data_IF_307604816561
#
_entry.id   IF_307604816561
#
_cell.length_a   1.000
_cell.length_b   1.000
_cell.length_c   1.000
_cell.angle_alpha   90.00
_cell.angle_beta   90.00
_cell.angle_gamma   90.00
#
_symmetry.space_group_name_H-M   'P 1'
#
loop_
_entity.id
_entity.type
_entity.pdbx_description
1 polymer ?
#
# COMPACT_ATOMS: atom_id res chain seq x y z
N UNK A 1 -37.13 26.19 42.98
CA UNK A 1 -35.55 25.74 42.27
C UNK A 1 -34.36 25.95 42.88
N UNK A 2 -34.15 26.27 44.56
CA UNK A 2 -33.14 26.49 45.22
C UNK A 2 -32.96 25.23 45.55
N UNK A 3 -33.59 24.29 45.95
CA UNK A 3 -33.22 22.71 46.59
C UNK A 3 -32.92 21.62 45.59
N UNK A 4 -33.52 21.39 44.58
CA UNK A 4 -32.59 20.87 43.50
C UNK A 4 -31.56 20.73 43.05
N UNK A 5 -30.33 21.84 43.10
CA UNK A 5 -29.22 22.28 43.05
C UNK A 5 -28.63 21.82 43.88
N UNK A 6 -28.90 21.74 45.37
CA UNK A 6 -28.33 21.10 46.48
C UNK A 6 -28.33 19.70 46.53
N UNK A 7 -29.89 19.21 46.55
CA UNK A 7 -29.76 18.10 46.14
C UNK A 7 -28.63 17.51 45.06
N UNK A 8 -28.44 17.63 44.04
CA UNK A 8 -27.50 17.46 42.93
C UNK A 8 -26.05 17.53 43.23
N UNK A 9 -25.75 18.91 43.87
CA UNK A 9 -24.35 18.79 44.63
C UNK A 9 -24.16 18.03 45.70
N UNK A 10 -24.79 17.74 46.03
CA UNK A 10 -25.01 16.70 47.55
C UNK A 10 -24.78 14.85 46.75
N UNK A 11 -25.11 14.88 45.83
CA UNK A 11 -25.25 13.62 45.14
C UNK A 11 -23.96 13.40 44.26
N UNK A 12 -23.43 14.57 43.73
CA UNK A 12 -22.09 14.77 43.19
C UNK A 12 -20.61 14.39 44.28
N UNK A 13 -20.86 15.15 45.19
CA UNK A 13 -20.20 15.39 46.30
C UNK A 13 -20.08 14.04 47.08
N UNK A 14 -21.14 12.96 47.49
CA UNK A 14 -21.01 11.58 47.96
C UNK A 14 -20.41 10.44 46.76
N UNK A 15 -20.84 11.15 45.57
CA UNK A 15 -20.10 10.16 44.15
C UNK A 15 -18.66 10.39 43.99
N UNK A 16 -18.06 11.42 44.47
CA UNK A 16 -16.73 11.76 43.97
C UNK A 16 -15.98 12.02 45.75
N UNK A 17 -16.92 11.52 46.78
CA UNK A 17 -16.45 11.05 48.09
C UNK A 17 -15.74 9.10 48.05
N UNK A 18 -17.27 8.63 47.03
CA UNK A 18 -16.98 6.90 47.08
C UNK A 18 -16.27 6.43 45.79
N UNK A 19 -15.50 7.89 45.20
CA UNK A 19 -14.02 7.17 44.97
C UNK A 19 -12.77 7.35 45.78
N UNK A 20 -13.16 6.52 46.39
CA UNK A 20 -12.08 6.06 47.19
C UNK A 20 -11.23 5.75 45.83
N UNK A 21 -10.13 6.79 45.52
CA UNK A 21 -8.85 6.24 45.09
C UNK A 21 -8.07 5.45 45.51
N UNK A 22 -8.71 4.33 45.94
CA UNK A 22 -7.53 2.92 44.95
C UNK A 22 -6.75 3.88 43.73
N UNK A 23 -5.72 4.71 44.67
CA UNK A 23 -4.56 4.83 44.52
C UNK A 23 -4.03 3.30 44.05
N UNK A 24 -3.45 2.46 42.82
CA UNK A 24 -3.39 1.62 42.78
C UNK A 24 -2.18 1.72 42.91
N UNK A 25 -1.68 1.70 44.13
CA UNK A 25 -0.40 1.47 44.64
C UNK A 25 0.32 0.20 43.92
N UNK A 26 1.15 0.49 43.17
CA UNK A 26 1.86 -0.08 42.05
C UNK A 26 2.31 -1.21 42.67
N UNK A 27 1.65 -2.78 42.54
CA UNK A 27 2.14 -3.39 43.08
C UNK A 27 3.25 -4.18 42.64
N UNK A 28 4.12 -3.52 42.70
CA UNK A 28 5.67 -4.18 42.01
C UNK A 28 5.26 -5.56 42.59
N UNK A 29 5.48 -6.24 41.28
CA UNK A 29 5.38 -7.80 41.22
C UNK A 29 6.35 -8.02 42.15
N UNK A 30 6.55 -8.70 42.91
CA UNK A 30 7.62 -9.33 43.85
C UNK A 30 8.26 -10.25 43.67
N UNK A 31 9.36 -9.50 42.61
CA UNK A 31 10.33 -10.71 42.21
C UNK A 31 11.78 -11.43 42.77
N UNK A 32 11.51 -12.30 43.06
CA UNK A 32 12.72 -12.99 43.68
C UNK A 32 13.77 -13.54 42.76
N UNK A 33 14.68 -13.24 42.95
CA UNK A 33 15.66 -13.55 41.55
C UNK A 33 16.30 -15.29 42.55
N UNK A 34 16.10 -15.44 43.84
CA UNK A 34 16.52 -16.89 44.48
C UNK A 34 15.48 -17.40 43.99
N UNK A 35 14.53 -17.37 43.53
CA UNK A 35 13.48 -18.13 43.57
C UNK A 35 13.06 -18.20 42.03
N UNK A 36 13.42 -17.97 41.27
CA UNK A 36 13.57 -18.28 40.00
C UNK A 36 14.66 -19.54 39.08
N UNK A 37 13.54 -20.44 39.04
CA UNK A 37 14.23 -21.91 38.45
C UNK A 37 15.12 -21.60 37.38
N UNK A 38 16.50 -21.40 37.27
CA UNK A 38 17.45 -21.82 36.14
C UNK A 38 17.85 -20.35 36.20
N UNK A 39 17.80 -19.61 36.86
CA UNK A 39 17.78 -18.29 36.84
C UNK A 39 19.60 -18.22 36.64
N UNK A 40 20.57 -19.19 37.21
CA UNK A 40 22.04 -19.09 37.24
C UNK A 40 22.58 -19.56 35.92
N UNK A 41 21.79 -20.40 34.94
CA UNK A 41 21.86 -20.60 33.85
C UNK A 41 22.00 -19.58 32.63
N UNK A 42 20.33 -18.69 32.48
CA UNK A 42 20.36 -17.46 32.24
C UNK A 42 20.84 -16.82 32.03
N UNK A 43 21.66 -16.56 33.38
CA UNK A 43 23.04 -15.25 33.78
C UNK A 43 24.08 -15.47 32.93
N UNK A 44 24.25 -16.86 33.17
CA UNK A 44 25.51 -17.27 32.96
C UNK A 44 25.20 -17.24 30.77
N UNK A 45 24.20 -17.63 30.44
CA UNK A 45 24.35 -17.85 28.76
C UNK A 45 24.42 -16.45 28.36
N UNK A 46 23.48 -15.71 28.98
CA UNK A 46 23.20 -14.23 28.94
C UNK A 46 24.77 -12.91 29.42
N UNK A 47 25.19 -13.92 30.02
CA UNK A 47 26.54 -12.38 30.50
C UNK A 47 25.76 -11.58 31.25
N UNK A 48 24.83 -11.51 32.02
CA UNK A 48 24.13 -10.64 32.71
C UNK A 48 25.18 -10.15 33.83
N UNK A 49 25.82 -9.10 33.96
CA UNK A 49 26.54 -8.29 35.20
C UNK A 49 25.80 -7.73 36.08
N UNK A 50 26.27 -7.79 37.32
CA UNK A 50 25.78 -7.54 38.61
C UNK A 50 24.80 -5.90 38.65
N UNK A 51 25.79 -5.03 37.74
CA UNK A 51 24.37 -3.76 37.47
C UNK A 51 23.56 -4.40 36.96
N UNK A 52 23.23 -5.18 35.68
CA UNK A 52 22.30 -5.29 34.93
C UNK A 52 21.25 -6.39 35.98
N UNK A 53 21.90 -7.45 37.19
CA UNK A 53 20.93 -7.90 38.19
C UNK A 53 20.65 -7.00 38.99
N UNK A 54 21.20 -6.09 39.56
CA UNK A 54 20.72 -5.20 40.13
C UNK A 54 19.59 -4.30 39.67
N UNK A 55 19.76 -3.82 38.46
CA UNK A 55 18.70 -3.25 37.94
C UNK A 55 17.24 -4.22 37.92
N UNK A 56 17.02 -5.36 37.55
CA UNK A 56 16.75 -6.51 37.04
C UNK A 56 15.54 -6.74 38.70
N UNK A 57 16.26 -6.98 39.79
CA UNK A 57 15.92 -6.88 41.15
C UNK A 57 15.08 -5.77 41.29
N UNK A 58 15.64 -4.36 40.82
CA UNK A 58 15.21 -2.80 41.06
C UNK A 58 13.60 -2.55 40.17
N UNK A 59 13.72 -3.16 38.85
CA UNK A 59 12.64 -2.99 38.04
C UNK A 59 11.97 -3.57 37.81
N UNK A 60 12.53 -5.34 37.59
CA UNK A 60 11.84 -6.32 37.19
C UNK A 60 12.20 -6.85 36.09
N UNK A 61 12.92 -5.83 35.16
CA UNK A 61 13.61 -6.04 34.07
C UNK A 61 14.51 -4.89 33.83
N UNK A 62 15.57 -5.84 32.88
CA UNK A 62 16.71 -5.27 31.77
C UNK A 62 16.93 -5.49 30.54
N UNK A 63 17.83 -3.97 30.12
CA UNK A 63 17.80 -4.68 28.61
C UNK A 63 19.19 -5.21 28.63
N UNK A 64 19.57 -6.11 27.87
CA UNK A 64 20.88 -7.34 27.74
C UNK A 64 21.20 -6.71 26.47
N UNK A 65 22.55 -6.35 26.08
CA UNK A 65 22.91 -6.16 24.52
C UNK A 65 23.75 -7.46 24.34
N UNK A 66 23.15 -7.95 23.33
CA UNK A 66 23.56 -9.31 23.12
C UNK A 66 25.04 -9.17 21.93
N UNK A 67 26.19 -9.70 22.56
CA UNK A 67 27.39 -9.58 22.02
C UNK A 67 27.29 -10.34 20.76
N UNK A 68 27.47 -10.43 20.26
CA UNK A 68 28.21 -11.58 18.60
C UNK A 68 29.11 -12.12 18.75
N UNK A 69 29.18 -13.31 20.05
CA UNK A 69 30.25 -14.11 19.59
C UNK A 69 30.84 -14.28 19.13
N UNK A 70 32.51 -14.04 18.61
CA UNK A 70 33.04 -14.92 17.81
C UNK A 70 33.28 -15.82 17.43
N UNK A 71 32.02 -16.53 16.93
CA UNK A 71 31.66 -17.74 16.39
C UNK A 71 31.89 -17.58 15.07
N UNK A 72 32.37 -18.63 14.44
CA UNK A 72 33.06 -18.88 12.82
C UNK A 72 31.64 -19.14 12.44
N UNK A 73 30.16 -19.08 13.12
CA UNK A 73 29.07 -18.88 12.26
C UNK A 73 28.56 -17.44 11.76
N UNK A 74 29.10 -16.22 12.61
CA UNK A 74 28.79 -15.00 12.57
C UNK A 74 28.14 -14.45 11.14
N UNK A 75 28.17 -14.88 10.06
CA UNK A 75 27.84 -15.07 9.10
C UNK A 75 26.25 -15.20 8.50
N UNK A 76 25.86 -16.14 9.51
CA UNK A 76 24.81 -17.49 9.42
C UNK A 76 23.34 -17.04 10.11
N UNK A 77 23.46 -16.52 11.65
CA UNK A 77 22.72 -16.62 12.13
C UNK A 77 23.11 -15.06 13.20
N UNK A 78 22.13 -13.84 13.25
CA UNK A 78 21.93 -13.23 14.34
C UNK A 78 21.09 -12.64 15.21
N UNK A 79 21.31 -13.22 16.33
CA UNK A 79 20.71 -13.13 17.82
C UNK A 79 20.58 -11.67 18.35
N UNK A 80 20.98 -10.94 17.90
CA UNK A 80 20.75 -9.86 18.02
C UNK A 80 19.56 -8.83 17.03
N UNK A 81 20.12 -9.61 16.14
CA UNK A 81 18.23 -8.83 14.91
C UNK A 81 17.45 -9.73 14.64
N UNK A 82 17.19 -11.25 14.75
CA UNK A 82 16.41 -12.08 14.17
C UNK A 82 15.92 -12.55 15.34
N UNK A 83 14.66 -12.76 15.46
CA UNK A 83 14.42 -13.34 16.73
C UNK A 83 14.63 -15.34 16.70
N UNK A 84 14.04 -15.45 15.82
CA UNK A 84 14.65 -17.30 15.87
C UNK A 84 15.86 -17.58 15.93
N UNK A 85 17.32 -16.42 15.96
CA UNK A 85 18.21 -17.04 16.00
C UNK A 85 18.76 -16.58 17.30
N UNK A 86 17.71 -16.06 18.06
CA UNK A 86 17.80 -15.73 19.49
C UNK A 86 17.60 -16.96 20.22
N UNK A 87 16.60 -17.28 19.70
CA UNK A 87 15.40 -19.03 20.65
C UNK A 87 16.72 -19.63 19.59
N UNK A 88 17.54 -20.06 18.58
CA UNK A 88 17.93 -21.21 18.44
C UNK A 88 19.31 -20.90 19.08
N UNK A 89 20.01 -19.73 19.06
CA UNK A 89 21.57 -19.98 19.28
C UNK A 89 21.93 -19.83 20.83
N UNK A 90 20.67 -18.79 21.50
CA UNK A 90 20.75 -18.24 22.44
C UNK A 90 20.15 -19.12 23.73
N UNK A 91 18.90 -19.50 23.57
CA UNK A 91 17.85 -20.40 24.35
C UNK A 91 18.14 -22.23 24.40
N UNK A 92 18.18 -22.42 22.87
CA UNK A 92 17.83 -24.22 22.74
C UNK A 92 19.62 -24.51 23.06
N UNK A 93 20.28 -23.85 22.07
CA UNK A 93 21.69 -24.78 22.48
C UNK A 93 21.94 -24.40 23.58
N UNK A 94 21.62 -23.68 24.61
CA UNK A 94 22.41 -23.76 26.17
C UNK A 94 21.27 -24.45 26.81
N UNK A 95 20.37 -25.14 26.55
CA UNK A 95 19.10 -25.67 27.18
C UNK A 95 18.28 -24.56 28.21
N UNK A 96 18.17 -23.79 27.88
CA UNK A 96 17.69 -22.54 28.80
C UNK A 96 16.10 -23.03 28.62
N UNK A 97 15.32 -22.49 29.76
CA UNK A 97 14.18 -22.64 29.38
C UNK A 97 13.09 -21.88 28.40
N UNK A 98 12.36 -22.17 27.87
CA UNK A 98 11.78 -21.72 26.71
C UNK A 98 10.65 -20.81 27.31
N UNK A 99 10.57 -19.23 27.25
CA UNK A 99 9.66 -19.00 27.56
C UNK A 99 8.76 -17.90 25.67
N UNK A 100 7.26 -18.73 26.03
CA UNK A 100 6.75 -18.39 24.62
C UNK A 100 5.61 -17.42 25.18
N UNK A 101 6.15 -16.22 24.12
CA UNK A 101 5.27 -15.35 24.89
C UNK A 101 4.27 -14.44 23.46
N UNK A 102 2.92 -13.68 23.59
CA UNK A 102 1.89 -13.51 22.24
C UNK A 102 3.09 -13.00 20.93
N UNK A 103 4.00 -12.13 21.43
CA UNK A 103 4.83 -11.81 19.83
C UNK A 103 5.88 -12.52 19.73
N UNK A 104 5.99 -13.84 20.17
CA UNK A 104 6.41 -15.12 19.44
C UNK A 104 5.71 -15.74 18.73
N UNK A 105 4.81 -15.82 19.10
CA UNK A 105 3.23 -16.37 18.23
C UNK A 105 3.16 -15.23 16.60
N UNK A 106 3.28 -13.80 17.00
CA UNK A 106 3.05 -12.58 15.90
C UNK A 106 3.86 -12.69 15.19
N UNK A 107 5.12 -12.94 15.50
CA UNK A 107 6.71 -13.36 14.70
C UNK A 107 6.07 -13.77 13.59
N UNK A 108 5.99 -15.41 14.10
CA UNK A 108 5.73 -16.41 13.38
C UNK A 108 4.96 -16.24 12.14
N UNK A 109 3.31 -15.95 12.71
CA UNK A 109 2.53 -15.26 12.08
C UNK A 109 3.07 -14.39 11.01
N UNK A 110 4.06 -13.12 11.11
CA UNK A 110 4.61 -12.65 10.02
C UNK A 110 5.63 -12.96 9.34
N UNK A 111 6.52 -13.97 9.72
CA UNK A 111 7.20 -14.57 9.33
C UNK A 111 6.60 -15.60 7.85
N UNK A 112 5.79 -16.43 8.43
CA UNK A 112 4.71 -17.46 7.68
C UNK A 112 4.05 -16.95 6.82
N UNK A 113 3.63 -15.63 6.63
CA UNK A 113 2.45 -14.44 5.78
C UNK A 113 3.62 -14.22 4.42
N UNK A 114 4.52 -13.47 5.17
CA UNK A 114 5.44 -12.94 4.31
C UNK A 114 6.29 -13.66 3.06
N UNK A 115 6.40 -14.75 3.84
CA UNK A 115 7.17 -16.61 2.88
C UNK A 115 6.05 -16.47 1.92
N UNK A 116 4.79 -16.57 2.34
CA UNK A 116 3.53 -16.86 1.63
C UNK A 116 3.21 -16.38 0.87
N UNK A 117 3.22 -14.43 1.33
CA UNK A 117 3.07 -13.90 -0.11
C UNK A 117 4.03 -13.71 -1.13
N UNK A 118 5.60 -13.96 -0.64
CA UNK A 118 6.67 -13.91 -1.59
C UNK A 118 6.38 -15.39 -2.58
N UNK A 119 5.87 -16.43 -2.41
CA UNK A 119 5.64 -17.55 -3.34
C UNK A 119 5.04 -17.38 -3.98
N UNK A 120 3.71 -16.81 -3.20
CA UNK A 120 2.06 -16.63 -3.83
C UNK A 120 2.54 -15.28 -5.51
N UNK A 121 3.19 -14.11 -5.33
CA UNK A 121 3.41 -13.00 -5.83
C UNK A 121 4.61 -13.92 -7.17
N UNK A 122 5.77 -14.53 -6.76
CA UNK A 122 6.37 -15.18 -7.71
C UNK A 122 6.25 -15.97 -8.95
N UNK A 123 5.49 -17.29 -7.90
CA UNK A 123 5.33 -18.18 -8.82
C UNK A 123 3.61 -18.06 -9.60
N UNK A 124 2.80 -16.58 -9.03
CA UNK A 124 1.09 -16.91 -9.60
C UNK A 124 1.07 -16.00 -10.08
N UNK A 125 0.84 -14.39 -9.23
CA UNK A 125 0.55 -13.30 -9.57
C UNK A 125 1.62 -12.79 -10.67
N UNK A 126 2.85 -12.97 -10.74
CA UNK A 126 3.73 -11.92 -11.86
C UNK A 126 3.52 -12.52 -12.96
N UNK A 127 3.59 -13.97 -13.10
CA UNK A 127 3.02 -14.50 -14.50
C UNK A 127 1.91 -14.39 -14.55
N UNK A 128 1.05 -13.48 -14.21
CA UNK A 128 -0.67 -13.23 -14.60
C UNK A 128 -0.60 -11.59 -14.94
N UNK A 129 0.42 -11.14 -14.10
CA UNK A 129 0.39 -9.52 -14.43
C UNK A 129 1.07 -9.44 -15.63
N UNK A 130 2.41 -10.32 -15.88
CA UNK A 130 2.97 -10.26 -17.62
C UNK A 130 2.10 -10.95 -18.57
N UNK A 131 1.48 -11.59 -18.44
CA UNK A 131 0.23 -12.13 -19.64
C UNK A 131 -0.80 -11.20 -19.50
N UNK A 132 -1.68 -10.48 -18.81
CA UNK A 132 -2.04 -9.55 -18.66
C UNK A 132 -1.43 -8.22 -19.64
N UNK A 133 -0.58 -7.64 -18.98
CA UNK A 133 0.07 -6.35 -19.38
C UNK A 133 0.55 -6.71 -21.48
N UNK A 134 1.31 -8.34 -21.34
CA UNK A 134 1.23 -8.01 -22.75
C UNK A 134 0.57 -8.34 -23.77
N UNK A 135 -0.61 -8.63 -23.41
CA UNK A 135 -2.18 -8.84 -23.83
C UNK A 135 -2.62 -7.49 -24.26
N UNK A 136 -2.71 -6.84 -23.38
CA UNK A 136 -2.84 -5.50 -23.31
C UNK A 136 -2.21 -4.05 -24.15
N UNK A 137 -0.94 -4.43 -23.63
CA UNK A 137 0.29 -3.49 -25.05
C UNK A 137 -0.43 -4.21 -25.97
N UNK A 138 -0.20 -5.22 -26.45
CA UNK A 138 0.00 -5.53 -28.22
C UNK A 138 -1.36 -5.12 -28.77
N UNK A 139 -2.81 -5.32 -27.86
CA UNK A 139 -4.02 -5.01 -28.47
C UNK A 139 -4.27 -3.55 -28.27
N UNK A 140 -3.78 -2.69 -28.00
CA UNK A 140 -3.22 -1.59 -27.45
C UNK A 140 -2.61 -0.72 -28.98
N UNK A 141 -1.02 -1.11 -28.82
CA UNK A 141 -0.83 -1.01 -29.95
C UNK A 141 -1.37 -1.24 -31.35
N UNK A 142 -1.50 -2.38 -30.86
CA UNK A 142 -2.18 -2.59 -32.99
C UNK A 142 -3.12 -1.55 -33.02
N UNK A 143 -4.15 -1.42 -31.93
CA UNK A 143 -5.06 -0.23 -32.22
C UNK A 143 -4.59 0.92 -32.82
N UNK A 144 -3.43 1.77 -31.82
CA UNK A 144 -2.75 2.62 -32.19
C UNK A 144 -2.56 2.52 -33.35
N UNK A 145 -1.52 2.00 -34.04
CA UNK A 145 -1.33 1.55 -35.44
C UNK A 145 -2.63 1.69 -36.12
N UNK A 146 -4.17 1.29 -36.25
CA UNK A 146 -4.76 1.27 -36.76
C UNK A 146 -6.02 2.27 -36.71
N UNK A 147 -5.83 3.48 -36.06
CA UNK A 147 -7.01 4.32 -36.31
C UNK A 147 -6.10 5.82 -36.73
N UNK A 148 -6.84 7.01 -37.06
CA UNK A 148 -6.40 8.14 -37.64
C UNK A 148 -6.02 8.44 -36.30
N UNK A 149 -4.46 9.53 -36.42
CA UNK A 149 -4.22 10.02 -35.48
C UNK A 149 -4.68 11.72 -35.81
N UNK A 150 -5.82 11.93 -35.53
CA UNK A 150 -6.39 13.57 -35.94
C UNK A 150 -6.60 14.05 -34.14
N UNK A 151 -6.12 13.60 -33.12
CA UNK A 151 -6.51 14.30 -31.97
C UNK A 151 -7.59 14.41 -31.36
N UNK A 152 -8.77 13.08 -31.81
CA UNK A 152 -9.78 12.55 -31.14
C UNK A 152 -9.70 12.17 -29.88
N UNK A 153 -10.71 12.27 -29.15
CA UNK A 153 -10.92 11.01 -27.87
C UNK A 153 -10.07 9.61 -28.40
N UNK A 154 -10.46 9.14 -28.82
CA UNK A 154 -10.22 7.85 -29.27
C UNK A 154 -8.88 7.87 -29.82
N UNK A 155 -7.44 9.17 -30.42
CA UNK A 155 -6.30 8.67 -30.63
C UNK A 155 -6.18 8.47 -29.26
N UNK A 156 -6.40 9.72 -28.71
CA UNK A 156 -5.72 9.93 -27.18
C UNK A 156 -5.32 9.09 -25.64
N UNK A 157 -6.64 8.27 -25.74
CA UNK A 157 -6.92 7.05 -24.65
C UNK A 157 -6.55 6.00 -25.67
N UNK A 158 -6.14 5.97 -26.45
CA UNK A 158 -5.62 4.57 -27.34
C UNK A 158 -3.87 4.60 -27.41
N UNK A 159 -3.46 5.93 -27.49
CA UNK A 159 -2.02 6.38 -27.63
C UNK A 159 -1.52 6.44 -25.95
N UNK A 160 -2.11 6.86 -25.05
CA UNK A 160 -2.03 6.90 -23.64
C UNK A 160 -1.97 5.70 -22.72
N UNK A 161 -3.10 4.93 -23.51
CA UNK A 161 -2.87 3.41 -22.77
C UNK A 161 -2.01 2.58 -23.45
N UNK A 162 -1.62 2.40 -24.53
CA UNK A 162 -0.55 1.97 -25.35
C UNK A 162 0.56 2.22 -24.24
N UNK A 163 1.06 3.60 -24.09
CA UNK A 163 2.63 3.66 -23.43
C UNK A 163 2.18 3.25 -21.65
N UNK A 164 0.81 3.26 -21.39
CA UNK A 164 0.54 2.49 -19.81
C UNK A 164 1.33 1.48 -20.19
N UNK A 165 0.64 0.31 -20.76
CA UNK A 165 0.72 -0.70 -20.85
C UNK A 165 2.15 -0.84 -20.99
N UNK A 166 2.91 -0.16 -22.12
CA UNK A 166 4.69 -0.36 -22.63
C UNK A 166 5.15 -0.11 -21.59
N UNK A 167 4.95 0.98 -20.38
CA UNK A 167 5.63 0.82 -19.10
C UNK A 167 5.36 -0.68 -18.18
N UNK A 168 4.44 -0.55 -18.09
CA UNK A 168 4.04 -2.00 -17.53
C UNK A 168 5.19 -3.14 -18.04
N UNK A 169 4.81 -3.62 -19.48
CA UNK A 169 5.05 -4.64 -20.00
C UNK A 169 7.03 -4.18 -19.65
N UNK A 170 7.64 -3.40 -19.71
CA UNK A 170 8.75 -3.20 -19.73
C UNK A 170 9.57 -3.33 -18.36
N UNK A 171 8.65 -2.81 -17.05
CA UNK A 171 8.87 -3.10 -15.95
C UNK A 171 8.80 -4.55 -15.57
N UNK A 172 7.63 -5.69 -16.16
CA UNK A 172 7.85 -6.78 -16.08
C UNK A 172 8.75 -7.39 -16.14
N UNK A 173 9.26 -7.71 -17.70
CA UNK A 173 9.82 -7.99 -18.46
C UNK A 173 11.25 -7.71 -18.64
N UNK A 174 11.91 -6.55 -17.59
CA UNK A 174 13.25 -5.88 -16.92
C UNK A 174 13.96 -5.36 -19.39
N UNK A 175 12.92 -5.01 -19.87
CA UNK A 175 13.56 -5.20 -21.53
C UNK A 175 12.54 -3.82 -22.04
N UNK A 176 12.99 -3.00 -22.34
CA UNK A 176 12.33 -1.81 -23.09
C UNK A 176 11.16 -2.06 -24.26
N UNK A 177 9.48 -1.56 -24.04
CA UNK A 177 8.73 -2.72 -24.64
C UNK A 177 9.15 -1.60 -26.86
N UNK A 178 8.84 -2.10 -27.69
CA UNK A 178 8.75 -1.49 -28.60
C UNK A 178 7.84 -0.96 -29.38
N UNK A 179 7.74 0.68 -29.13
CA UNK A 179 6.70 1.76 -29.19
C UNK A 179 7.28 2.24 -30.76
N UNK A 180 6.46 2.67 -31.65
CA UNK A 180 7.15 4.11 -32.63
C UNK A 180 7.33 4.99 -32.03
N UNK A 181 8.45 5.63 -33.37
CA UNK A 181 9.23 6.30 -32.40
C UNK A 181 9.05 7.71 -31.71
N UNK A 182 7.48 8.24 -31.96
CA UNK A 182 6.50 9.17 -31.68
C UNK A 182 6.07 9.18 -30.38
N UNK A 183 6.69 7.86 -29.40
CA UNK A 183 5.87 6.92 -28.28
C UNK A 183 7.02 7.18 -27.18
N UNK A 184 8.31 6.80 -27.84
CA UNK A 184 9.52 6.64 -27.40
C UNK A 184 10.31 7.28 -26.27
N UNK A 185 9.57 8.90 -26.18
CA UNK A 185 10.47 10.09 -25.48
C UNK A 185 9.52 9.65 -24.04
N UNK A 186 8.10 9.62 -24.20
CA UNK A 186 7.04 9.62 -23.34
C UNK A 186 7.54 8.05 -22.36
N UNK A 187 7.61 6.96 -23.25
CA UNK A 187 7.94 5.59 -22.82
C UNK A 187 9.39 5.82 -21.44
N UNK A 188 10.31 6.54 -22.06
CA UNK A 188 11.30 6.81 -21.69
C UNK A 188 11.41 7.46 -20.55
N UNK A 189 10.25 8.57 -20.68
CA UNK A 189 10.44 9.57 -19.07
C UNK A 189 10.07 8.81 -18.01
N UNK A 190 9.22 7.55 -18.26
CA UNK A 190 8.23 7.14 -17.04
C UNK A 190 9.60 5.93 -16.71
N UNK A 191 10.37 5.52 -17.63
CA UNK A 191 11.28 3.91 -17.00
C UNK A 191 12.71 5.05 -16.55
N UNK A 192 13.35 5.67 -16.97
CA UNK A 192 14.10 6.98 -16.60
C UNK A 192 13.61 7.22 -15.32
N UNK A 193 12.68 7.93 -14.89
CA UNK A 193 12.65 8.29 -13.49
C UNK A 193 12.44 7.33 -12.39
N UNK A 194 11.60 6.01 -12.86
CA UNK A 194 11.37 4.80 -12.08
C UNK A 194 12.92 4.08 -11.44
N UNK A 195 13.67 4.03 -12.86
CA UNK A 195 15.04 3.27 -12.49
C UNK A 195 16.08 4.05 -12.27
N UNK A 196 16.01 5.75 -11.82
CA UNK A 196 16.80 7.29 -11.90
C UNK A 196 16.86 6.33 -10.34
N UNK A 197 18.62 6.45 -10.04
CA UNK A 197 19.83 6.08 -8.82
C UNK A 197 19.13 7.02 -8.05
N UNK A 198 18.83 8.24 -8.11
CA UNK A 198 17.61 8.71 -7.16
C UNK A 198 16.68 9.44 -7.44
N UNK A 199 15.18 8.41 -7.02
CA UNK A 199 14.01 8.58 -7.31
C UNK A 199 13.49 10.02 -6.47
N UNK A 200 12.74 10.84 -7.34
CA UNK A 200 12.35 12.19 -7.00
C UNK A 200 10.60 12.19 -7.34
N UNK A 201 10.19 13.44 -6.60
CA UNK A 201 9.13 13.99 -7.03
C UNK A 201 9.22 15.04 -8.65
N UNK A 202 8.61 14.93 -9.21
CA UNK A 202 8.29 15.20 -10.31
C UNK A 202 7.16 16.09 -10.48
N UNK A 203 7.29 17.70 -11.33
CA UNK A 203 5.94 17.98 -11.35
C UNK A 203 5.13 17.59 -12.52
N UNK A 204 3.63 17.30 -12.44
CA UNK A 204 3.04 16.45 -13.38
C UNK A 204 2.19 17.46 -14.19
N UNK A 205 1.30 18.60 -13.09
CA UNK A 205 0.17 19.19 -13.64
C UNK A 205 -0.32 20.28 -12.87
N UNK A 206 -0.27 20.94 -13.42
CA UNK A 206 -1.68 22.21 -12.88
C UNK A 206 -2.19 21.99 -12.64
N UNK A 207 -3.25 21.96 -11.69
CA UNK A 207 -4.80 21.96 -11.02
C UNK A 207 -5.41 22.67 -10.86
N UNK A 208 -6.34 24.05 -11.71
CA UNK A 208 -7.06 25.06 -11.26
C UNK A 208 -8.56 24.55 -10.72
N UNK A 209 -8.75 24.77 -9.82
CA UNK A 209 -9.78 24.44 -9.02
C UNK A 209 -10.85 26.15 -9.07
N UNK A 210 -12.14 25.72 -8.75
CA UNK A 210 -12.95 27.17 -8.55
C UNK A 210 -12.94 27.48 -7.13
N UNK A 211 -12.44 26.74 -6.25
CA UNK A 211 -12.48 26.99 -4.74
C UNK A 211 -11.01 27.35 -4.24
N UNK A 212 -10.36 28.04 -3.40
CA UNK A 212 -9.53 28.16 -2.83
C UNK A 212 -8.66 26.52 -2.09
N UNK A 213 -7.48 26.26 -2.35
CA UNK A 213 -5.93 27.23 -3.30
C UNK A 213 -6.62 27.42 -4.43
N UNK A 214 -7.22 27.62 -5.14
CA UNK A 214 -7.36 27.81 -7.22
C UNK A 214 -6.13 27.05 -7.88
N UNK A 215 -5.39 26.88 -7.14
CA UNK A 215 -4.34 26.43 -7.87
C UNK A 215 -3.22 25.35 -7.44
N UNK A 216 -3.19 24.57 -7.78
CA UNK A 216 -2.32 23.44 -7.22
C UNK A 216 -1.13 22.69 -8.25
N UNK A 217 0.42 22.37 -8.00
CA UNK A 217 0.81 21.53 -8.50
C UNK A 217 0.57 20.44 -7.41
N UNK A 218 0.56 19.47 -8.82
CA UNK A 218 0.39 18.09 -8.68
C UNK A 218 1.36 17.54 -9.25
N UNK A 219 2.19 16.34 -8.09
CA UNK A 219 3.95 15.78 -8.28
C UNK A 219 3.06 14.11 -8.36
N UNK A 220 3.98 13.42 -9.72
CA UNK A 220 4.55 12.16 -9.42
C UNK A 220 5.44 12.00 -8.21
N UNK A 221 5.15 10.87 -7.73
CA UNK A 221 5.79 10.65 -6.39
C UNK A 221 6.58 9.01 -6.84
N UNK A 222 7.81 9.53 -7.76
CA UNK A 222 8.67 8.16 -7.99
C UNK A 222 9.93 7.48 -7.36
N UNK A 223 9.76 8.11 -5.98
CA UNK A 223 10.40 7.54 -4.73
C UNK A 223 9.64 5.81 -4.32
N UNK A 224 8.34 5.88 -4.38
CA UNK A 224 7.52 4.73 -4.21
C UNK A 224 8.06 3.66 -5.15
N UNK A 225 8.57 3.88 -6.27
CA UNK A 225 9.24 2.58 -6.99
C UNK A 225 10.73 2.18 -6.12
N UNK A 226 11.27 2.66 -5.27
CA UNK A 226 12.44 1.69 -4.22
C UNK A 226 11.85 0.80 -3.65
N UNK A 227 12.64 -0.56 -4.09
CA UNK A 227 12.21 -1.49 -3.65
C UNK A 227 12.66 -2.22 -2.59
N UNK A 228 12.02 -2.51 -1.69
CA UNK A 228 11.69 -2.97 -0.18
C UNK A 228 10.62 -3.83 0.34
N UNK A 229 11.97 -4.56 1.39
CA UNK A 229 11.17 -5.70 2.34
C UNK A 229 11.46 -7.04 1.58
N UNK A 230 10.40 -7.73 1.41
CA UNK A 230 11.23 -9.44 0.89
C UNK A 230 11.25 -9.65 -0.34
N UNK A 231 11.07 -8.27 -1.11
CA UNK A 231 10.91 -7.84 -3.03
C UNK A 231 12.74 -7.93 -2.84
N UNK A 232 13.63 -7.53 -2.32
CA UNK A 232 14.57 -7.06 -2.45
C UNK A 232 15.69 -7.96 -2.85
N UNK A 233 16.75 -8.15 -3.64
CA UNK A 233 17.37 -8.96 -3.60
C UNK A 233 17.21 -10.48 -4.24
N UNK A 234 16.04 -10.19 -5.08
CA UNK A 234 15.32 -11.16 -6.24
C UNK A 234 14.56 -10.26 -7.38
N UNK A 235 15.82 -10.06 -8.39
CA UNK A 235 15.16 -9.49 -9.69
C UNK A 235 13.97 -9.63 -10.58
N UNK A 236 13.45 -11.04 -10.09
CA UNK A 236 11.88 -11.12 -10.71
C UNK A 236 11.08 -10.14 -9.85
N UNK A 237 11.10 -10.22 -8.31
CA UNK A 237 10.24 -9.65 -7.42
C UNK A 237 10.75 -8.15 -7.58
N UNK A 238 11.62 -7.95 -7.51
CA UNK A 238 12.21 -6.17 -7.59
C UNK A 238 11.08 -5.80 -8.83
N UNK A 239 11.17 -6.47 -9.90
CA UNK A 239 10.52 -5.95 -11.03
C UNK A 239 8.98 -5.92 -10.87
N UNK A 240 8.31 -7.19 -10.21
CA UNK A 240 6.93 -7.12 -10.10
C UNK A 240 6.86 -6.55 -8.88
N UNK A 241 7.65 -5.70 -7.93
CA UNK A 241 7.60 -4.62 -7.33
C UNK A 241 7.15 -3.37 -7.78
N UNK A 242 8.08 -2.65 -8.84
CA UNK A 242 7.87 -1.39 -9.69
C UNK A 242 6.74 -1.34 -10.67
N UNK A 243 6.34 -2.78 -11.23
CA UNK A 243 4.94 -3.19 -11.85
C UNK A 243 3.77 -2.84 -11.05
N UNK A 244 3.90 -3.43 -9.92
CA UNK A 244 2.69 -3.39 -9.15
C UNK A 244 2.48 -1.83 -8.55
N UNK A 245 3.64 -1.06 -8.42
CA UNK A 245 3.47 -0.06 -8.01
C UNK A 245 3.04 1.12 -8.92
N UNK A 246 3.34 0.61 -10.18
CA UNK A 246 2.98 1.29 -11.55
C UNK A 246 1.70 1.75 -11.42
N UNK A 247 0.96 0.10 -11.58
CA UNK A 247 -0.56 -0.42 -11.66
C UNK A 247 -1.49 0.06 -10.55
N UNK A 248 -0.64 0.70 -9.09
CA UNK A 248 -1.43 0.84 -8.20
C UNK A 248 -1.44 2.09 -7.98
N UNK A 249 -0.75 3.05 -8.25
CA UNK A 249 -0.07 4.52 -8.18
C UNK A 249 -0.02 5.48 -9.30
N UNK A 250 0.20 4.99 -10.50
CA UNK A 250 -0.27 5.59 -11.96
C UNK A 250 -1.13 6.21 -11.78
N UNK A 251 -1.63 7.56 -11.29
CA UNK A 251 -2.71 8.35 -11.51
C UNK A 251 -3.44 8.46 -12.89
N UNK A 252 -4.80 7.98 -12.60
CA UNK A 252 -5.70 8.00 -13.65
C UNK A 252 -6.60 9.02 -13.06
N UNK A 253 -6.38 10.56 -14.21
CA UNK A 253 -6.87 11.28 -13.49
C UNK A 253 -8.51 11.43 -14.36
N UNK A 254 -9.61 11.69 -12.98
CA UNK A 254 -11.13 11.89 -12.99
C UNK A 254 -11.03 13.51 -13.23
N UNK A 255 -10.94 14.24 -14.02
CA UNK A 255 -11.05 15.94 -13.82
C UNK A 255 -12.78 15.97 -13.60
N UNK A 256 -13.04 16.45 -12.44
CA UNK A 256 -14.71 17.30 -12.70
C UNK A 256 -14.77 18.43 -13.58
N UNK A 257 -15.80 18.38 -13.85
CA UNK A 257 -16.35 19.07 -15.43
C UNK A 257 -16.09 20.72 -14.95
N UNK A 258 -15.90 21.07 -13.94
CA UNK A 258 -15.60 23.01 -13.47
C UNK A 258 -13.70 22.49 -12.93
N UNK A 259 -13.24 21.81 -12.93
CA UNK A 259 -11.76 21.62 -12.81
C UNK A 259 -10.94 21.97 -14.39
N UNK A 260 -9.76 22.68 -14.08
CA UNK A 260 -8.88 22.24 -15.69
C UNK A 260 -7.36 22.15 -15.20
N UNK A 261 -7.05 21.46 -15.82
CA UNK A 261 -5.44 20.76 -15.74
C UNK A 261 -4.62 21.02 -17.12
N UNK A 262 -3.59 21.59 -16.19
CA UNK A 262 -2.51 21.77 -17.42
C UNK A 262 -1.56 21.02 -16.90
N UNK A 263 -1.34 19.90 -18.25
CA UNK A 263 -0.35 18.66 -18.34
C UNK A 263 1.25 19.05 -18.80
N UNK A 264 1.85 18.85 -17.64
CA UNK A 264 3.50 19.39 -17.92
C UNK A 264 3.98 17.86 -18.60
N UNK A 265 3.76 16.84 -18.26
CA UNK A 265 4.14 15.52 -18.98
C UNK A 265 2.77 14.70 -19.22
N UNK A 266 2.90 13.49 -19.94
CA UNK A 266 2.56 12.80 -20.18
C UNK A 266 1.30 12.40 -18.89
N UNK A 267 0.11 11.92 -19.00
CA UNK A 267 -1.19 11.59 -18.39
C UNK A 267 -1.72 10.35 -18.46
N UNK A 268 -2.70 9.92 -17.60
CA UNK A 268 -3.78 8.91 -18.58
C UNK A 268 -5.22 9.34 -17.67
N UNK A 269 -6.18 9.10 -18.37
CA UNK A 269 -7.06 10.27 -18.05
C UNK A 269 -8.42 8.98 -17.76
N UNK A 270 -9.87 9.72 -17.87
CA UNK A 270 -11.04 8.62 -17.92
C UNK A 270 -11.40 8.21 -19.09
N UNK A 271 -10.81 8.51 -19.89
CA UNK A 271 -11.39 8.18 -21.18
C UNK A 271 -10.26 6.78 -21.91
N UNK A 272 -8.64 7.09 -21.18
CA UNK A 272 -7.73 5.97 -20.97
C UNK A 272 -8.21 5.04 -20.23
N UNK A 273 -8.84 5.52 -19.16
CA UNK A 273 -9.30 3.79 -17.78
C UNK A 273 -10.70 2.89 -18.78
N UNK A 274 -11.32 3.41 -19.53
CA UNK A 274 -13.12 3.58 -20.05
C UNK A 274 -11.61 2.26 -21.00
N UNK A 275 -11.53 2.73 -22.01
CA UNK A 275 -10.27 2.34 -22.59
C UNK A 275 -9.20 0.60 -22.62
N UNK A 276 -8.51 1.14 -21.57
CA UNK A 276 -8.07 0.23 -21.25
C UNK A 276 -9.34 -0.92 -20.17
N UNK A 277 -9.98 -0.82 -19.65
CA UNK A 277 -11.32 -1.61 -19.65
C UNK A 277 -11.77 -2.47 -20.25
N UNK A 278 -12.10 -1.91 -21.54
CA UNK A 278 -12.61 -2.68 -22.79
C UNK A 278 -11.66 -3.47 -23.54
N UNK A 279 -10.50 -3.44 -23.66
CA UNK A 279 -9.10 -3.89 -24.00
C UNK A 279 -9.28 -5.17 -22.96
N UNK A 280 -9.01 -5.28 -21.78
CA UNK A 280 -9.35 -6.40 -21.16
C UNK A 280 -10.51 -7.11 -20.82
N UNK A 281 -11.57 -6.84 -21.02
CA UNK A 281 -12.72 -7.24 -21.41
C UNK A 281 -13.07 -8.07 -22.57
N UNK A 282 -12.40 -7.71 -23.79
CA UNK A 282 -12.32 -8.00 -24.54
C UNK A 282 -11.67 -9.82 -24.80
N UNK A 283 -11.16 -9.95 -23.77
CA UNK A 283 -10.39 -11.32 -23.50
C UNK A 283 -10.62 -11.74 -22.18
N UNK A 284 -11.44 -12.44 -22.42
CA UNK A 284 -12.47 -13.27 -21.08
C UNK A 284 -11.22 -13.89 -19.89
N UNK A 285 -10.42 -14.43 -20.68
CA UNK A 285 -8.89 -15.26 -19.54
C UNK A 285 -8.29 -14.45 -19.11
N UNK A 286 -7.60 -12.91 -19.69
CA UNK A 286 -6.82 -12.24 -19.32
C UNK A 286 -7.54 -11.32 -18.56
N UNK A 287 -9.14 -11.20 -18.60
CA UNK A 287 -9.96 -10.36 -17.55
C UNK A 287 -9.86 -10.97 -16.45
N UNK A 288 -10.14 -12.61 -16.85
CA UNK A 288 -10.05 -13.40 -15.77
C UNK A 288 -8.55 -13.19 -14.26
N UNK A 289 -7.73 -12.96 -15.34
CA UNK A 289 -6.34 -13.22 -14.28
C UNK A 289 -6.13 -11.76 -13.63
N UNK A 290 -6.91 -10.65 -14.61
CA UNK A 290 -6.29 -9.60 -13.32
C UNK A 290 -7.45 -9.35 -12.75
N UNK A 291 -8.94 -9.73 -13.03
CA UNK A 291 -9.95 -9.99 -11.66
C UNK A 291 -9.22 -10.76 -10.05
N UNK A 292 -8.41 -12.04 -10.67
CA UNK A 292 -7.54 -12.77 -9.72
C UNK A 292 -6.38 -11.74 -9.08
N UNK A 293 -6.14 -11.28 -10.06
CA UNK A 293 -4.50 -10.55 -9.17
C UNK A 293 -5.27 -9.60 -8.21
N UNK A 294 -6.89 -8.83 -8.41
CA UNK A 294 -7.53 -7.89 -7.55
C UNK A 294 -7.84 -8.63 -6.47
N UNK A 295 -8.69 -9.95 -6.64
CA UNK A 295 -9.34 -10.27 -5.49
C UNK A 295 -7.88 -10.99 -4.24
N UNK A 296 -7.04 -11.41 -5.00
CA UNK A 296 -5.57 -11.63 -3.84
C UNK A 296 -5.07 -10.78 -3.42
N UNK A 297 -4.95 -8.77 -4.03
CA UNK A 297 -4.21 -8.50 -3.42
C UNK A 297 -5.23 -7.76 -2.12
N UNK A 298 -6.89 -7.99 -2.73
CA UNK A 298 -7.64 -7.30 -1.83
C UNK A 298 -8.06 -8.03 -0.61
N UNK A 299 -7.59 -9.42 -0.87
CA UNK A 299 -7.90 -10.21 0.18
C UNK A 299 -6.39 -10.50 1.21
N UNK A 300 -5.69 -9.64 0.91
CA UNK A 300 -4.30 -9.76 1.35
C UNK A 300 -3.92 -8.54 1.97
N UNK A 301 -4.63 -7.37 1.74
CA UNK A 301 -3.81 -6.09 1.71
C UNK A 301 -4.94 -5.12 2.06
N UNK A 302 -6.48 -5.46 1.78
CA UNK A 302 -7.44 -4.65 1.50
C UNK A 302 -7.98 -4.03 0.34
N UNK A 303 -9.17 -3.34 0.12
CA UNK A 303 -10.22 -3.05 -1.08
C UNK A 303 -9.35 -1.57 -1.62
N UNK A 304 -9.24 -1.16 -2.56
CA UNK A 304 -8.92 -0.30 -3.18
C UNK A 304 -9.55 0.99 -2.83
N UNK A 305 -9.07 1.82 -2.53
CA UNK A 305 -9.57 3.36 -2.01
C UNK A 305 -9.89 4.49 -3.29
N UNK A 306 -9.54 3.83 -4.24
CA UNK A 306 -9.81 4.25 -5.91
C UNK A 306 -11.07 3.96 -6.52
N UNK A 307 -11.33 4.54 -7.52
CA UNK A 307 -12.21 3.64 -8.77
C UNK A 307 -11.47 2.64 -9.05
N UNK A 308 -12.27 1.58 -8.75
CA UNK A 308 -11.99 0.15 -9.21
C UNK A 308 -12.71 -0.43 -10.54
N UNK A 309 -12.22 -1.21 -11.54
CA UNK A 309 -13.09 -1.65 -12.75
C UNK A 309 -14.57 -1.96 -12.24
N UNK A 310 -14.87 -2.81 -11.01
CA UNK A 310 -16.07 -2.52 -10.91
C UNK A 310 -16.89 -1.64 -10.39
N UNK A 311 -16.38 -0.42 -9.84
CA UNK A 311 -17.34 0.82 -9.90
C UNK A 311 -17.33 1.56 -10.98
N UNK A 312 -16.13 1.61 -11.47
CA UNK A 312 -15.94 1.69 -13.14
C UNK A 312 -17.52 1.41 -14.02
N UNK A 313 -17.26 0.32 -13.54
CA UNK A 313 -18.66 -0.36 -14.94
C UNK A 313 -20.09 -0.05 -14.24
N UNK A 314 -19.89 -0.13 -13.11
CA UNK A 314 -21.15 0.59 -12.09
C UNK A 314 -21.53 2.23 -13.03
N UNK A 315 -20.82 2.77 -12.84
CA UNK A 315 -21.32 4.05 -13.42
C UNK A 315 -21.03 4.68 -14.46
N UNK A 316 -20.39 3.58 -15.83
CA UNK A 316 -20.38 3.33 -17.33
C UNK A 316 -22.05 2.71 -17.81
N UNK A 317 -22.39 1.61 -16.92
CA UNK A 317 -23.75 1.66 -17.01
C UNK A 317 -24.69 2.42 -16.50
N UNK A 318 -24.37 3.43 -15.38
CA UNK A 318 -25.63 4.71 -14.74
C UNK A 318 -25.45 5.39 -16.42
N UNK A 319 -24.13 6.01 -16.72
CA UNK A 319 -23.93 6.74 -17.64
C UNK A 319 -24.78 6.74 -18.52
N UNK A 320 -24.51 5.51 -19.41
CA UNK A 320 -24.76 4.65 -20.86
C UNK A 320 -25.62 3.85 -20.95
N UNK A 321 -26.31 3.17 -19.55
CA UNK A 321 -27.11 1.61 -20.40
C UNK A 321 -25.99 0.75 -20.38
N UNK A 322 -26.88 -0.81 -20.24
CA UNK A 322 -26.21 -1.76 -20.32
C UNK A 322 -25.11 -1.99 -21.61
N UNK A 323 -23.85 -1.99 -21.48
CA UNK A 323 -23.38 -2.18 -22.72
C UNK A 323 -22.16 -3.50 -22.33
N UNK A 324 -21.81 -3.98 -23.39
CA UNK A 324 -19.94 -4.96 -23.23
C UNK A 324 -18.86 -4.17 -22.99
N UNK A 325 -19.69 -3.38 -23.79
CA UNK A 325 -18.12 -2.03 -24.37
C UNK A 325 -18.20 -0.46 -24.26
N UNK A 326 -17.93 0.62 -23.62
CA UNK A 326 -18.21 1.74 -23.29
C UNK A 326 -17.35 2.61 -23.86
N UNK A 327 -16.22 2.10 -24.76
CA UNK A 327 -15.38 3.35 -24.95
C UNK A 327 -15.52 4.31 -26.45
N UNK A 328 -16.78 3.72 -27.38
CA UNK A 328 -17.60 4.15 -27.97
C UNK A 328 -18.43 4.96 -27.64
N UNK A 329 -19.07 4.53 -26.35
CA UNK A 329 -20.03 5.60 -26.10
C UNK A 329 -19.36 6.84 -25.56
N UNK A 330 -17.81 6.76 -24.14
CA UNK A 330 -17.48 8.12 -24.14
C UNK A 330 -16.87 8.73 -25.12
N UNK A 331 -16.02 7.85 -26.09
CA UNK A 331 -15.57 9.01 -27.07
C UNK A 331 -16.76 9.67 -27.86
N UNK A 332 -18.13 9.81 -27.93
CA UNK A 332 -19.02 10.09 -28.49
C UNK A 332 -19.21 10.90 -27.85
N UNK A 333 -19.92 12.50 -28.92
CA UNK A 333 -20.15 13.89 -28.37
C UNK A 333 -20.92 13.62 -27.30
N UNK A 334 -20.30 14.59 -26.29
CA UNK A 334 -20.84 14.66 -24.78
C UNK A 334 -20.63 13.40 -23.99
N UNK A 335 -20.01 12.38 -24.43
CA UNK A 335 -19.92 10.92 -23.47
C UNK A 335 -19.22 11.15 -22.57
N UNK A 336 -17.92 11.93 -22.52
CA UNK A 336 -17.33 12.10 -21.67
C UNK A 336 -17.44 13.39 -20.41
N UNK A 337 -17.82 14.04 -20.79
CA UNK A 337 -18.83 14.62 -20.19
C UNK A 337 -20.03 14.18 -19.16
N UNK A 338 -20.66 13.26 -19.65
CA UNK A 338 -21.81 11.92 -19.11
C UNK A 338 -21.16 11.07 -18.19
N UNK A 339 -19.79 10.88 -18.29
CA UNK A 339 -19.37 10.02 -17.77
C UNK A 339 -18.50 11.08 -16.43
N UNK A 340 -18.05 12.25 -16.73
CA UNK A 340 -17.77 13.00 -15.09
C UNK A 340 -18.76 13.36 -14.93
N UNK A 341 -20.17 13.68 -15.14
CA UNK A 341 -20.99 14.08 -14.23
C UNK A 341 -21.32 12.54 -13.14
N UNK A 342 -21.68 11.28 -13.66
CA UNK A 342 -21.63 10.33 -13.31
C UNK A 342 -20.11 10.08 -11.99
N UNK A 343 -19.45 9.92 -12.51
CA UNK A 343 -17.95 9.68 -11.70
C UNK A 343 -17.60 11.11 -10.68
N UNK A 344 -18.36 11.97 -10.70
CA UNK A 344 -18.33 13.23 -9.62
C UNK A 344 -19.28 13.14 -8.40
N UNK A 345 -20.30 12.05 -8.34
CA UNK A 345 -21.40 11.58 -7.49
C UNK A 345 -20.67 11.47 -6.27
N UNK A 346 -20.82 11.67 -4.96
CA UNK A 346 -20.27 11.00 -3.78
C UNK A 346 -20.07 9.48 -3.54
N UNK A 347 -20.58 8.37 -4.48
CA UNK A 347 -20.22 6.95 -3.85
C UNK A 347 -19.02 6.84 -4.58
N UNK A 348 -18.26 7.75 -5.50
CA UNK A 348 -17.13 7.60 -6.41
C UNK A 348 -16.05 8.36 -5.64
N UNK A 349 -16.17 9.11 -5.02
CA UNK A 349 -14.95 9.90 -3.76
C UNK A 349 -14.18 8.66 -3.50
N UNK A 350 -12.70 9.05 -3.79
CA UNK A 350 -11.75 8.28 -2.82
C UNK A 350 -12.09 7.89 -1.46
N UNK A 351 -12.15 6.93 -1.11
CA UNK A 351 -12.43 6.61 0.38
C UNK A 351 -10.69 5.95 0.84
N UNK A 352 -10.73 6.63 2.14
CA UNK A 352 -9.54 6.14 3.07
C UNK A 352 -10.07 4.95 3.71
N UNK A 353 -9.61 3.48 2.93
CA UNK A 353 -10.60 2.83 3.85
C UNK A 353 -9.69 1.78 5.08
N UNK A 354 -8.38 2.94 5.57
CA UNK A 354 -7.40 2.42 7.06
C UNK A 354 -7.74 3.05 7.85
N UNK A 355 -8.15 2.36 8.61
CA UNK A 355 -8.62 2.30 10.10
C UNK A 355 -7.54 3.08 10.86
N UNK A 356 -7.62 4.59 10.72
CA UNK A 356 -6.86 5.27 11.58
C UNK A 356 -7.59 5.65 13.01
N UNK A 357 -7.39 4.91 13.83
CA UNK A 357 -8.25 5.04 15.30
C UNK A 357 -7.45 6.32 15.86
N UNK A 358 -8.88 7.78 15.91
CA UNK A 358 -9.14 8.70 15.51
C UNK A 358 -8.86 8.87 17.41
N UNK A 359 -7.94 9.54 17.57
CA UNK A 359 -7.98 10.27 19.28
C UNK A 359 -8.55 11.90 19.29
N UNK A 360 -9.42 12.10 19.93
CA UNK A 360 -10.29 13.58 19.92
C UNK A 360 -9.52 14.32 19.50
N UNK A 361 -10.18 15.18 18.60
CA UNK A 361 -10.05 16.59 18.42
C UNK A 361 -10.73 17.26 16.74
N UNK A 362 -11.59 17.73 16.99
CA UNK A 362 -12.91 17.98 15.06
C UNK A 362 -11.70 19.17 14.73
N UNK A 363 -11.39 18.67 13.64
CA UNK A 363 -10.57 19.31 12.36
C UNK A 363 -11.77 19.58 11.30
N UNK A 364 -12.00 21.11 11.03
CA UNK A 364 -12.94 21.56 10.00
C UNK A 364 -13.37 21.11 8.55
N UNK A 365 -12.78 20.30 8.02
CA UNK A 365 -13.26 19.69 6.68
C UNK A 365 -12.18 18.22 6.23
N UNK A 366 -12.26 17.37 6.66
CA UNK A 366 -12.24 15.82 6.92
C UNK A 366 -12.95 15.60 7.26
N UNK A 367 -14.44 13.92 7.04
CA UNK A 367 -14.40 13.07 7.49
C UNK A 367 -13.52 12.48 8.52
N UNK A 368 -13.91 12.21 9.63
CA UNK A 368 -13.57 11.37 10.50
C UNK A 368 -13.32 9.88 10.09
N UNK A 369 -12.14 9.41 10.12
CA UNK A 369 -12.58 7.48 9.87
C UNK A 369 -13.28 7.15 11.24
#
# INVERSE_FOLDING_TARGET
MKLKKNVQFLLLFSLLSSLILITPVPIKASFDLSQAAYYDEVKSALSITPEQEAMLEKYGFVIVELLNDSDPLEGIFNPALRFEDFYYYKVYHNDLPVFVTTDSILHLFHVVFDCSLKLIEKQNLYPMALDVAQYAYQTSLNDYNSIPHDGAIQYWATRNSTIYFAVALSLLTGETANVPTELSADLNFFLDNIYAEETEFVDAVGWSIPEPPFDITIKYDFTQFTVRGHYLGDTQLERYFRALMWFGRCPVFVPRNDEHYDWIVMHFDDASMVYMRDILKANSTNYEKWNLLYDVTNALVGESDSINPLTLDTALQNAFGNSTYYFSHVAAEGGLMALREELGKPEYAQQILGQAVLTYGVLPRYPIV
#
